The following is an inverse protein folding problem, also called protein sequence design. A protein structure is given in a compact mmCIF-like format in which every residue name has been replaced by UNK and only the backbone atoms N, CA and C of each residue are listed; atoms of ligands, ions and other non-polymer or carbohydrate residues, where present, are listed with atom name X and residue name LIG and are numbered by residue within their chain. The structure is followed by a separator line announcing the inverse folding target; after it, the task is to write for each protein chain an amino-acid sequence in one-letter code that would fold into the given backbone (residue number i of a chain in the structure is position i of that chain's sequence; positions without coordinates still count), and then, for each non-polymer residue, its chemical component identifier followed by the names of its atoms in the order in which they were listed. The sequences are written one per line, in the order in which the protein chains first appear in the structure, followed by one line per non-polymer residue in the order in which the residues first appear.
data_IF_862787042016
#
_entry.id   IF_862787042016
#
_cell.length_a   1.000
_cell.length_b   1.000
_cell.length_c   1.000
_cell.angle_alpha   90.00
_cell.angle_beta   90.00
_cell.angle_gamma   90.00
#
_symmetry.space_group_name_H-M   'P 1'
#
loop_
_entity.id
_entity.type
_entity.pdbx_description
1 polymer ?
#
# COMPACT_ATOMS: atom_id res chain seq x y z
N UNK A 1 9.25 5.27 13.62
CA UNK A 1 9.13 4.66 12.20
C UNK A 1 8.42 5.12 11.28
N UNK A 2 8.97 5.46 10.09
CA UNK A 2 8.20 6.70 8.51
C UNK A 2 7.81 5.30 7.65
N UNK A 3 7.56 3.81 7.73
CA UNK A 3 7.27 3.10 6.82
C UNK A 3 7.60 1.27 7.57
N UNK A 4 7.14 0.25 7.13
CA UNK A 4 7.29 -0.89 7.13
C UNK A 4 8.52 -1.80 6.48
N UNK A 5 9.99 -0.90 6.10
CA UNK A 5 10.99 -1.38 5.61
C UNK A 5 11.41 -2.81 6.41
N UNK A 6 11.45 -2.88 7.50
CA UNK A 6 12.03 -4.01 8.24
C UNK A 6 11.17 -5.52 7.93
N UNK A 7 10.28 -5.49 6.83
CA UNK A 7 10.07 -6.37 6.16
C UNK A 7 10.21 -6.17 4.49
N UNK A 8 11.17 -5.17 4.39
CA UNK A 8 11.73 -5.49 2.87
C UNK A 8 11.77 -6.79 2.31
N UNK A 9 12.51 -7.41 2.77
CA UNK A 9 12.49 -9.29 2.05
C UNK A 9 11.44 -10.40 2.34
N UNK A 10 9.90 -9.40 2.76
CA UNK A 10 8.83 -10.34 3.15
C UNK A 10 8.61 -10.79 1.75
N UNK A 11 8.57 -11.57 1.34
CA UNK A 11 7.87 -12.61 0.21
C UNK A 11 6.56 -13.42 -0.05
N UNK A 12 6.40 -13.36 0.91
CA UNK A 12 4.59 -14.58 1.11
C UNK A 12 3.80 -13.75 2.76
N UNK A 13 2.71 -13.82 2.31
CA UNK A 13 2.21 -13.74 3.80
C UNK A 13 0.70 -14.86 3.79
N UNK A 14 1.21 -16.37 4.82
CA UNK A 14 0.76 -17.48 4.18
C UNK A 14 -1.07 -17.51 4.50
N UNK A 15 -1.13 -16.59 5.63
CA UNK A 15 -2.39 -16.70 6.11
C UNK A 15 -2.99 -18.04 7.01
N UNK A 16 -1.90 -18.39 7.56
CA UNK A 16 -2.68 -19.61 8.19
C UNK A 16 -3.46 -19.76 9.39
N UNK A 17 -3.64 -18.39 9.89
CA UNK A 17 -4.92 -17.94 10.58
C UNK A 17 -5.21 -16.39 10.56
N UNK A 18 -6.25 -16.62 10.51
CA UNK A 18 -6.71 -14.49 9.71
C UNK A 18 -7.85 -14.13 10.91
N UNK A 19 -7.21 -12.44 10.87
CA UNK A 19 -8.14 -11.98 12.00
C UNK A 19 -9.27 -11.48 11.03
N UNK A 20 -10.45 -12.55 11.63
CA UNK A 20 -11.80 -12.03 10.88
C UNK A 20 -11.79 -12.34 9.29
N UNK A 21 -10.94 -12.65 8.79
CA UNK A 21 -10.71 -12.79 7.34
C UNK A 21 -9.62 -12.38 7.04
N UNK A 22 -8.74 -11.94 7.47
CA UNK A 22 -8.02 -10.18 7.24
C UNK A 22 -6.30 -11.20 7.34
N UNK A 23 -5.61 -11.11 6.76
CA UNK A 23 -3.91 -11.41 6.68
C UNK A 23 -3.37 -10.48 6.81
N UNK A 24 -3.82 -9.00 6.23
CA UNK A 24 -2.80 -7.61 6.27
C UNK A 24 -3.33 -6.69 6.67
N UNK A 25 -3.74 -6.44 7.94
CA UNK A 25 -4.36 -5.11 8.31
C UNK A 25 -3.29 -3.63 8.79
N UNK A 26 -3.22 -2.94 8.14
CA UNK A 26 -2.74 -1.41 8.03
C UNK A 26 -3.93 -0.26 9.03
N UNK A 27 -3.36 -0.41 9.69
CA UNK A 27 -5.14 0.83 10.65
C UNK A 27 -3.96 2.12 11.42
N UNK A 28 -4.89 3.39 11.31
CA UNK A 28 -4.57 4.19 12.04
C UNK A 28 -3.04 4.32 12.29
N UNK A 29 -2.21 3.92 10.96
CA UNK A 29 -0.79 4.29 11.39
C UNK A 29 -0.25 5.93 10.84
N UNK A 30 -0.48 6.46 11.66
CA UNK A 30 -0.17 8.30 11.82
C UNK A 30 0.95 8.63 11.13
N UNK A 31 2.09 7.88 11.48
CA UNK A 31 3.88 8.03 10.88
C UNK A 31 4.25 7.28 9.94
N UNK A 32 3.08 6.25 9.12
CA UNK A 32 3.98 5.95 7.98
C UNK A 32 3.47 6.91 6.77
N UNK A 33 3.99 6.82 5.97
CA UNK A 33 4.27 7.27 4.68
C UNK A 33 4.60 6.37 3.36
N UNK A 34 5.07 5.52 3.34
CA UNK A 34 4.84 4.14 2.43
C UNK A 34 4.81 3.16 3.15
N UNK A 35 4.31 1.85 2.51
CA UNK A 35 4.66 0.33 3.10
C UNK A 35 5.55 -0.25 2.89
N UNK A 36 6.29 0.25 1.57
CA UNK A 36 7.75 -0.55 1.54
C UNK A 36 7.86 -2.21 1.33
N UNK A 37 7.15 -2.98 1.03
CA UNK A 37 6.87 -4.72 1.09
C UNK A 37 7.38 -4.76 -0.39
N UNK A 38 8.38 -4.58 -0.56
CA UNK A 38 8.95 -4.64 -2.08
C UNK A 38 8.72 -5.96 -2.58
N UNK A 39 9.56 -6.68 -1.61
CA UNK A 39 9.19 -8.18 -1.86
C UNK A 39 8.24 -9.30 -1.90
N UNK A 40 7.14 -8.50 -1.69
CA UNK A 40 6.28 -9.25 -1.48
C UNK A 40 5.67 -9.92 -2.89
N UNK A 41 5.36 -10.86 -2.60
CA UNK A 41 5.41 -11.56 -4.43
C UNK A 41 3.82 -12.51 -4.06
N UNK A 42 3.22 -12.92 -2.77
CA UNK A 42 2.28 -13.47 -2.57
C UNK A 42 1.41 -13.28 -1.55
N UNK A 43 0.27 -13.22 -1.25
CA UNK A 43 -0.56 -13.88 -0.35
C UNK A 43 -1.72 -14.62 -0.49
N UNK A 44 -1.02 -15.49 0.54
CA UNK A 44 -1.76 -16.73 0.04
C UNK A 44 -3.43 -17.36 0.59
N UNK A 45 -3.84 -16.34 1.66
CA UNK A 45 -5.18 -16.12 1.98
C UNK A 45 -5.20 -15.25 2.93
N UNK A 46 -6.86 -14.94 3.32
CA UNK A 46 -7.25 -13.64 3.99
C UNK A 46 -7.36 -12.44 2.88
N UNK A 47 -7.31 -11.42 3.37
CA UNK A 47 -8.64 -10.00 3.26
C UNK A 47 -6.89 -9.09 3.17
N UNK A 48 -6.96 -7.74 2.43
CA UNK A 48 -5.71 -6.88 2.79
C UNK A 48 -6.66 -5.54 3.19
N UNK A 49 -6.38 -4.93 4.55
CA UNK A 49 -7.46 -3.68 4.97
C UNK A 49 -6.08 -2.78 5.14
N UNK A 50 -5.94 -1.74 4.49
CA UNK A 50 -5.58 -0.51 4.97
C UNK A 50 -6.54 0.83 4.82
N UNK A 51 -6.67 1.15 5.92
CA UNK A 51 -7.30 2.04 6.23
C UNK A 51 -6.65 3.18 7.26
N UNK A 52 -7.23 4.46 7.64
CA UNK A 52 -7.37 5.64 8.52
C UNK A 52 -5.26 5.90 8.72
N UNK A 53 -4.62 5.92 7.36
CA UNK A 53 -3.21 5.64 7.03
C UNK A 53 -3.52 7.49 6.56
N UNK A 54 -3.13 8.45 7.60
CA UNK A 54 -3.14 10.06 6.91
C UNK A 54 -2.20 10.09 6.51
N UNK A 55 -0.63 9.70 6.56
CA UNK A 55 -0.09 10.37 5.31
C UNK A 55 0.48 8.89 4.95
N UNK A 56 0.00 7.64 4.61
CA UNK A 56 0.06 6.65 3.52
C UNK A 56 0.47 7.30 2.37
N UNK A 57 0.79 6.82 1.55
CA UNK A 57 1.32 7.13 -0.06
C UNK A 57 1.64 6.08 -0.58
N UNK A 58 1.29 5.70 -1.47
CA UNK A 58 1.84 4.53 -2.81
C UNK A 58 0.92 3.23 -2.59
N UNK A 59 0.10 3.34 -1.76
CA UNK A 59 -0.93 2.02 -1.86
C UNK A 59 -1.47 1.89 -2.54
N UNK A 60 -1.96 2.81 -3.67
CA UNK A 60 -2.84 2.44 -4.91
C UNK A 60 -1.92 2.21 -6.37
N UNK A 61 -0.33 1.92 -5.61
CA UNK A 61 0.44 1.69 -6.96
C UNK A 61 0.77 -0.13 -7.06
N UNK A 62 0.19 -0.33 -6.30
CA UNK A 62 -0.21 -1.82 -5.89
C UNK A 62 -1.08 -2.54 -6.31
N UNK A 63 -0.84 -3.41 -7.39
CA UNK A 63 -1.73 -4.31 -7.80
C UNK A 63 -1.95 -5.15 -6.89
N UNK A 64 -2.79 -5.30 -6.11
CA UNK A 64 -2.96 -6.21 -5.16
C UNK A 64 -3.47 -7.52 -5.52
N UNK A 65 -4.78 -7.68 -6.04
CA UNK A 65 -5.39 -8.88 -7.20
C UNK A 65 -4.04 -9.78 -7.99
N UNK A 66 -2.99 -9.33 -8.53
CA UNK A 66 -1.81 -10.12 -8.47
C UNK A 66 -1.19 -10.83 -7.45
N UNK A 67 -1.38 -10.20 -6.32
CA UNK A 67 -0.79 -10.74 -4.74
C UNK A 67 -1.50 -12.34 -4.16
N UNK A 68 -2.74 -12.15 -4.95
CA UNK A 68 -4.02 -12.75 -4.40
C UNK A 68 -3.42 -14.35 -4.74
N UNK A 69 -3.74 -15.42 -4.08
CA UNK A 69 -3.50 -16.81 -4.66
C UNK A 69 -5.10 -17.22 -4.73
N UNK A 70 -6.43 -17.17 -4.41
CA UNK A 70 -7.30 -17.10 -4.31
C UNK A 70 -8.16 -16.49 -5.26
N UNK A 71 -9.22 -16.27 -5.68
CA UNK A 71 -9.94 -15.26 -6.70
C UNK A 71 -11.08 -14.41 -5.64
N UNK A 72 -11.30 -15.16 -4.40
CA UNK A 72 -12.49 -14.08 -3.37
C UNK A 72 -11.53 -13.86 -2.77
N UNK A 73 -10.57 -13.14 -2.55
CA UNK A 73 -9.60 -12.13 -1.80
C UNK A 73 -10.13 -10.45 -1.81
N UNK A 74 -10.02 -10.40 -1.24
CA UNK A 74 -10.22 -8.59 -1.40
C UNK A 74 -9.36 -7.62 -0.98
N UNK A 75 -9.42 -6.56 -1.00
CA UNK A 75 -8.50 -5.44 -0.64
C UNK A 75 -9.56 -4.24 -0.43
N UNK A 76 -9.41 -3.93 0.66
CA UNK A 76 -9.95 -2.60 1.69
C UNK A 76 -9.08 -1.73 1.59
N UNK A 77 -9.61 -0.50 0.81
CA UNK A 77 -8.68 0.71 1.25
C UNK A 77 -9.49 1.91 1.43
N UNK A 78 -9.07 2.65 2.51
CA UNK A 78 -9.98 4.00 2.61
C UNK A 78 -9.47 4.74 3.60
N UNK A 79 -9.62 5.75 3.10
CA UNK A 79 -9.48 7.10 4.32
C UNK A 79 -7.62 7.40 4.88
N UNK A 80 -6.67 6.95 3.49
CA UNK A 80 -5.80 7.07 3.81
C UNK A 80 -5.42 8.43 2.57
N UNK A 81 -4.18 9.25 2.74
CA UNK A 81 -3.60 10.33 1.91
C UNK A 81 -4.10 10.15 0.30
N UNK A 82 -4.79 11.39 0.44
CA UNK A 82 -5.00 11.51 -1.40
C UNK A 82 -3.94 10.89 -2.21
N UNK A 83 -3.50 10.30 -3.62
CA UNK A 83 -2.39 9.97 -4.51
C UNK A 83 -2.55 11.47 -4.60
N UNK A 84 -2.72 11.86 -5.35
CA UNK A 84 -3.16 13.83 -5.62
C UNK A 84 -1.86 14.62 -4.47
N UNK A 85 -2.08 14.43 -3.29
CA UNK A 85 -1.23 14.75 -2.77
C UNK A 85 -0.19 14.35 -2.36
N UNK A 86 0.30 12.90 -2.70
CA UNK A 86 1.28 12.57 -2.67
C UNK A 86 2.71 12.31 -3.86
N UNK A 87 1.91 13.02 -4.79
CA UNK A 87 2.93 13.47 -5.71
C UNK A 87 3.22 15.21 -5.71
N UNK A 88 4.01 15.02 -4.99
CA UNK A 88 4.73 16.41 -4.90
C UNK A 88 5.41 16.73 -6.11
N UNK A 89 5.06 18.09 -7.02
CA UNK A 89 5.74 18.75 -7.51
C UNK A 89 6.68 17.81 -8.33
N UNK A 90 6.61 17.63 -9.58
CA UNK A 90 7.51 17.32 -10.80
C UNK A 90 7.21 18.74 -11.14
N UNK A 91 8.19 19.59 -11.06
CA UNK A 91 8.38 20.89 -11.78
C UNK A 91 8.32 20.79 -13.31
N UNK A 92 6.63 20.83 -13.68
CA UNK A 92 6.55 21.12 -15.53
C UNK A 92 7.78 22.14 -15.77
N UNK A 93 8.38 22.00 -16.86
CA UNK A 93 9.57 22.49 -17.55
C UNK A 93 8.94 23.77 -18.25
N UNK A 94 9.25 24.84 -17.76
CA UNK A 94 8.48 26.04 -18.01
C UNK A 94 8.88 26.25 -19.26
N UNK A 95 7.25 26.46 -20.09
CA UNK A 95 7.17 26.68 -21.16
C UNK A 95 8.18 28.05 -21.23
N UNK A 96 9.21 28.50 -21.92
CA UNK A 96 9.94 29.70 -21.92
C UNK A 96 8.73 29.93 -23.16
N UNK A 97 8.56 31.04 -23.44
CA UNK A 97 7.77 32.27 -24.12
C UNK A 97 8.82 32.57 -25.44
N UNK A 98 8.30 32.07 -26.46
CA UNK A 98 9.22 32.72 -27.47
C UNK A 98 7.75 34.01 -28.13
N UNK A 99 8.89 35.04 -27.95
CA UNK A 99 8.68 36.41 -28.27
C UNK A 99 8.67 36.29 -30.10
#
# INVERSE_FOLDING_TARGET
MTDLSVFSNLATIGGRSLYSGISLLVLKQHGITSLQLQSLREISAGNVHIAENSQLCYYSTVNWTRLFRAENQKVLIRNNQSPQKCCKFIPKPSQTSKK
#
